data_IF_641594490146
#
_entry.id   IF_641594490146
#
_cell.length_a   1.000
_cell.length_b   1.000
_cell.length_c   1.000
_cell.angle_alpha   90.00
_cell.angle_beta   90.00
_cell.angle_gamma   90.00
#
_symmetry.space_group_name_H-M   'P 1'
#
loop_
_entity.id
_entity.type
_entity.pdbx_description
1 polymer ?
#
# COMPACT_ATOMS: atom_id res chain seq x y z
N UNK A 1 -70.82 0.19 -43.20
CA UNK A 1 -69.37 0.35 -43.43
C UNK A 1 -68.77 0.74 -41.65
N UNK A 2 -69.22 0.57 -40.86
CA UNK A 2 -69.28 0.67 -39.28
C UNK A 2 -68.54 -0.31 -38.59
N UNK A 3 -69.29 -1.62 -39.02
CA UNK A 3 -68.62 -2.49 -38.54
C UNK A 3 -67.27 -2.87 -38.41
N UNK A 4 -66.29 -3.23 -39.60
CA UNK A 4 -65.55 -3.48 -40.19
C UNK A 4 -64.30 -2.39 -39.58
N UNK A 5 -64.60 -1.07 -39.23
CA UNK A 5 -63.75 -0.16 -38.88
C UNK A 5 -63.50 -0.60 -37.74
N UNK A 6 -64.52 -0.95 -36.85
CA UNK A 6 -64.40 -1.46 -35.04
C UNK A 6 -63.64 -2.59 -35.36
N UNK A 7 -63.84 -3.66 -36.15
CA UNK A 7 -63.27 -5.26 -36.17
C UNK A 7 -61.38 -4.24 -36.20
N UNK A 8 -60.99 -3.60 -37.17
CA UNK A 8 -59.49 -3.17 -37.38
C UNK A 8 -59.24 -2.66 -36.63
N UNK A 9 -60.31 -1.44 -35.76
CA UNK A 9 -59.60 -0.38 -34.24
C UNK A 9 -59.51 -1.58 -33.18
N UNK A 10 -60.33 -2.63 -33.39
CA UNK A 10 -59.81 -3.55 -32.46
C UNK A 10 -58.53 -4.51 -32.09
N UNK A 11 -58.32 -4.65 -33.64
CA UNK A 11 -56.90 -5.44 -33.87
C UNK A 11 -56.05 -4.23 -33.65
N UNK A 12 -55.81 -2.98 -34.05
CA UNK A 12 -54.89 -2.40 -34.04
C UNK A 12 -54.49 -1.60 -32.33
N UNK A 13 -55.65 -1.72 -31.66
CA UNK A 13 -55.03 -1.67 -29.90
C UNK A 13 -55.17 -2.52 -29.65
N UNK A 14 -55.24 -3.93 -29.68
CA UNK A 14 -54.18 -5.13 -29.38
C UNK A 14 -53.06 -5.39 -29.60
N UNK A 15 -52.76 -5.07 -30.88
CA UNK A 15 -51.41 -5.30 -31.78
C UNK A 15 -51.12 -4.19 -30.93
N UNK A 16 -50.87 -2.82 -30.68
CA UNK A 16 -50.07 -2.14 -30.19
C UNK A 16 -49.55 -1.85 -28.69
N UNK A 17 -50.80 -2.69 -28.23
CA UNK A 17 -50.64 -3.11 -26.26
C UNK A 17 -49.52 -4.52 -26.47
N UNK A 18 -49.92 -5.31 -27.57
CA UNK A 18 -49.01 -6.29 -27.38
C UNK A 18 -47.79 -5.82 -27.83
N UNK A 19 -47.46 -5.46 -28.48
CA UNK A 19 -45.95 -4.58 -28.87
C UNK A 19 -45.76 -3.57 -28.00
N UNK A 20 -46.23 -2.56 -26.94
CA UNK A 20 -45.83 -1.99 -25.93
C UNK A 20 -45.42 -3.15 -24.70
N UNK A 21 -45.68 -3.83 -24.77
CA UNK A 21 -45.72 -5.12 -23.69
C UNK A 21 -44.54 -5.81 -23.99
N UNK A 22 -44.41 -5.95 -25.20
CA UNK A 22 -43.28 -7.01 -25.39
C UNK A 22 -41.74 -5.72 -25.68
N UNK A 23 -42.24 -4.75 -26.10
CA UNK A 23 -40.91 -3.44 -26.02
C UNK A 23 -40.52 -3.01 -24.34
N UNK A 24 -41.75 -3.46 -23.56
CA UNK A 24 -41.54 -3.15 -21.95
C UNK A 24 -40.55 -4.30 -21.95
N UNK A 25 -40.83 -5.45 -21.68
CA UNK A 25 -40.60 -6.50 -21.27
C UNK A 25 -39.12 -6.83 -21.77
N UNK A 26 -38.87 -6.17 -23.06
CA UNK A 26 -37.54 -6.76 -23.55
C UNK A 26 -36.61 -5.65 -23.10
N UNK A 27 -37.43 -4.16 -22.83
CA UNK A 27 -36.13 -3.20 -22.19
C UNK A 27 -35.94 -3.66 -20.93
N UNK A 28 -36.99 -3.81 -19.97
CA UNK A 28 -36.18 -4.46 -18.77
C UNK A 28 -35.53 -5.57 -18.61
N UNK A 29 -35.81 -6.87 -19.17
CA UNK A 29 -35.07 -7.96 -19.46
C UNK A 29 -33.46 -7.58 -20.05
N UNK A 30 -32.87 -6.87 -20.98
CA UNK A 30 -31.90 -6.15 -21.17
C UNK A 30 -31.21 -5.41 -19.87
N UNK A 31 -31.90 -4.84 -19.70
CA UNK A 31 -31.38 -4.02 -18.12
C UNK A 31 -30.91 -5.00 -16.59
N UNK A 32 -31.69 -6.09 -16.97
CA UNK A 32 -31.45 -6.92 -15.85
C UNK A 32 -30.45 -7.97 -15.68
N UNK A 33 -29.47 -7.66 -17.06
CA UNK A 33 -28.54 -9.28 -17.41
C UNK A 33 -27.41 -8.99 -16.36
N UNK A 34 -27.85 -9.48 -15.25
CA UNK A 34 -26.55 -9.55 -14.57
C UNK A 34 -25.62 -10.61 -14.31
N UNK A 35 -25.27 -10.69 -15.26
CA UNK A 35 -24.78 -11.79 -16.00
C UNK A 35 -22.52 -11.31 -15.00
N UNK A 36 -22.03 -12.20 -14.59
CA UNK A 36 -20.46 -11.84 -14.05
C UNK A 36 -20.02 -11.61 -15.31
N UNK A 37 -19.08 -10.55 -16.12
CA UNK A 37 -17.87 -10.33 -16.75
C UNK A 37 -17.12 -11.68 -16.74
N UNK A 38 -17.01 -11.85 -17.78
CA UNK A 38 -16.01 -13.00 -18.32
C UNK A 38 -14.80 -12.40 -19.26
N UNK A 39 -13.67 -12.11 -18.87
CA UNK A 39 -12.40 -12.29 -20.10
C UNK A 39 -11.20 -12.98 -19.64
N UNK A 40 -11.22 -13.47 -21.09
CA UNK A 40 -9.74 -13.69 -21.52
C UNK A 40 -8.80 -13.55 -21.06
N UNK A 41 -8.66 -11.77 -21.28
CA UNK A 41 -7.57 -10.67 -21.05
C UNK A 41 -7.85 -9.39 -20.54
N UNK A 42 -7.70 -8.66 -20.26
CA UNK A 42 -8.36 -6.94 -20.06
C UNK A 42 -6.56 -6.38 -20.52
N UNK A 43 -6.86 -4.98 -21.06
CA UNK A 43 -6.08 -4.08 -20.92
C UNK A 43 -6.41 -3.00 -20.13
N UNK A 44 -6.01 -2.58 -18.79
CA UNK A 44 -6.74 -1.14 -18.14
C UNK A 44 -5.53 -0.46 -17.25
N UNK A 45 -5.43 0.25 -17.29
CA UNK A 45 -4.75 1.36 -16.34
C UNK A 45 -4.88 0.93 -14.95
N UNK A 46 -5.82 0.76 -14.01
CA UNK A 46 -6.58 0.41 -12.78
C UNK A 46 -7.63 -0.32 -12.86
N UNK A 47 -7.56 -0.70 -11.67
CA UNK A 47 -8.87 -1.99 -11.32
C UNK A 47 -8.95 -1.27 -9.90
N UNK A 48 -10.32 -1.31 -9.44
CA UNK A 48 -10.78 -1.26 -8.28
C UNK A 48 -11.53 -2.23 -7.92
N UNK A 49 -11.50 -2.50 -6.70
CA UNK A 49 -11.94 -3.59 -6.10
C UNK A 49 -12.73 -2.56 -4.63
N UNK A 50 -14.54 -2.84 -4.83
CA UNK A 50 -15.30 -1.84 -3.78
C UNK A 50 -16.01 -2.21 -3.18
N UNK A 51 -16.61 -1.60 -1.95
CA UNK A 51 -17.31 -2.15 -1.33
C UNK A 51 -18.51 -2.12 -1.42
N UNK A 52 -19.55 -2.37 -0.38
CA UNK A 52 -21.59 -1.84 -1.11
C UNK A 52 -21.22 -0.49 -0.25
N UNK A 53 -20.69 0.30 0.40
CA UNK A 53 -20.36 1.42 0.64
C UNK A 53 -19.34 2.59 0.31
N UNK A 54 -19.25 1.61 -1.51
CA UNK A 54 -18.38 3.01 -2.35
C UNK A 54 -16.87 2.61 -1.39
N UNK A 55 -16.12 2.57 -0.14
CA UNK A 55 -15.18 2.44 -0.14
C UNK A 55 -13.88 1.44 -0.82
N UNK A 56 -12.83 1.62 -1.14
CA UNK A 56 -11.67 1.02 -1.91
C UNK A 56 -12.02 -0.31 -0.80
N UNK A 57 -11.49 -1.47 -1.66
CA UNK A 57 -11.11 -2.91 -0.62
C UNK A 57 -9.54 -3.04 -1.07
N UNK A 58 -9.50 -2.58 -2.25
CA UNK A 58 -7.65 -2.98 -2.69
C UNK A 58 -8.30 -2.18 -4.45
N UNK A 59 -6.88 -1.72 -4.97
CA UNK A 59 -6.73 -1.15 -5.63
C UNK A 59 -5.32 -1.55 -6.88
N UNK A 60 -5.52 -1.95 -7.87
CA UNK A 60 -4.15 -2.37 -8.96
C UNK A 60 -4.38 -1.70 -9.55
N UNK A 61 -2.87 -0.35 -9.55
CA UNK A 61 -2.80 0.30 -11.04
C UNK A 61 -1.28 0.40 -11.18
N UNK A 62 -1.33 0.84 -12.70
CA UNK A 62 0.29 1.44 -13.12
C UNK A 62 0.27 2.58 -12.35
N UNK A 63 1.57 3.20 -12.62
CA UNK A 63 1.78 4.43 -12.22
C UNK A 63 1.28 5.91 -12.28
N UNK A 64 0.73 6.42 -13.28
CA UNK A 64 0.20 7.14 -13.08
C UNK A 64 -1.22 7.27 -12.76
N UNK A 65 -2.27 6.12 -12.74
CA UNK A 65 -3.35 6.15 -11.75
C UNK A 65 -2.87 5.57 -10.47
N UNK A 66 -2.50 5.49 -9.88
CA UNK A 66 -1.67 4.69 -8.40
C UNK A 66 -2.11 5.86 -7.46
N UNK A 67 -2.92 4.83 -6.42
CA UNK A 67 -4.11 5.69 -5.55
C UNK A 67 -2.81 6.40 -4.44
N UNK A 68 -3.41 8.09 -4.19
CA UNK A 68 -2.40 8.49 -2.94
C UNK A 68 -3.26 7.68 -1.32
N UNK A 69 -2.25 8.10 -0.34
CA UNK A 69 -2.97 7.93 0.86
C UNK A 69 -3.99 7.76 1.23
N UNK A 70 -4.52 6.90 1.77
CA UNK A 70 -6.33 7.19 2.50
C UNK A 70 -6.58 6.66 3.97
N UNK A 71 -6.77 7.66 4.35
CA UNK A 71 -7.38 7.56 5.87
C UNK A 71 -8.96 7.53 6.22
N UNK A 72 -9.80 6.67 7.14
CA UNK A 72 -10.91 7.11 7.26
C UNK A 72 -11.67 7.66 5.60
N UNK A 73 -11.37 6.89 4.38
CA UNK A 73 -11.99 7.61 2.67
C UNK A 73 -11.69 8.83 2.48
N UNK A 74 -10.50 9.23 3.36
CA UNK A 74 -9.76 11.01 2.82
C UNK A 74 -8.09 10.63 2.79
N UNK A 75 -8.16 11.02 1.36
CA UNK A 75 -7.01 11.56 1.42
C UNK A 75 -6.31 12.25 1.93
N UNK A 76 -4.82 11.80 2.51
CA UNK A 76 -4.06 12.64 3.08
C UNK A 76 -1.99 11.99 2.68
N UNK A 77 -1.31 13.23 3.29
CA UNK A 77 -0.09 13.18 2.98
C UNK A 77 0.22 13.74 1.39
N UNK A 78 0.41 12.57 0.28
CA UNK A 78 0.83 13.26 -0.70
C UNK A 78 -0.30 12.39 -2.01
N UNK A 79 -0.15 13.13 -3.31
CA UNK A 79 -0.60 12.99 -4.27
C UNK A 79 -0.47 11.70 -5.08
N UNK A 80 -1.63 10.93 -5.38
CA UNK A 80 -1.34 9.39 -5.88
C UNK A 80 -0.14 9.70 -7.54
N UNK A 81 0.06 8.60 -7.94
CA UNK A 81 0.85 8.28 -9.19
C UNK A 81 2.51 8.07 -9.02
N UNK A 82 3.02 7.54 -7.87
CA UNK A 82 4.24 7.40 -7.80
C UNK A 82 4.54 5.77 -7.93
N UNK A 83 3.29 4.75 -7.06
CA UNK A 83 3.06 3.86 -7.02
C UNK A 83 2.57 2.67 -7.25
N UNK A 84 3.22 2.09 -8.50
CA UNK A 84 2.65 1.28 -9.33
C UNK A 84 2.21 -0.05 -8.23
N UNK A 85 0.90 -0.55 -8.71
CA UNK A 85 0.96 -2.05 -7.81
C UNK A 85 -0.36 -2.23 -7.56
N UNK A 86 -0.63 -3.15 -5.94
CA UNK A 86 -1.73 -3.54 -5.70
C UNK A 86 -1.68 -2.33 -3.63
N UNK A 87 -2.92 -1.77 -3.84
CA UNK A 87 -3.06 -1.16 -2.33
C UNK A 87 -4.42 -1.72 -1.85
N UNK A 88 -4.30 -1.90 -0.61
CA UNK A 88 -4.99 -2.60 0.16
C UNK A 88 -5.60 -1.36 1.19
N UNK A 89 -7.23 -1.97 1.45
CA UNK A 89 -7.98 -1.13 2.68
C UNK A 89 -8.88 -1.84 4.14
N UNK A 90 -8.93 -1.26 4.88
CA UNK A 90 -9.44 -1.95 5.73
C UNK A 90 -10.69 -1.68 5.71
N UNK A 91 -11.99 -2.18 6.84
CA UNK A 91 -13.16 -2.07 6.90
C UNK A 91 -13.60 -0.26 7.07
N UNK A 92 -12.82 0.02 7.48
CA UNK A 92 -12.82 1.47 7.44
C UNK A 92 -12.42 2.32 6.66
N UNK A 93 -11.97 1.82 5.81
CA UNK A 93 -11.52 2.46 4.07
C UNK A 93 -10.04 3.13 4.91
N UNK A 94 -9.30 2.96 5.44
CA UNK A 94 -8.29 3.29 6.10
C UNK A 94 -7.27 2.14 4.86
N UNK A 95 -6.03 2.68 4.34
CA UNK A 95 -4.91 2.25 3.39
C UNK A 95 -4.28 1.16 4.41
N UNK A 96 -3.97 0.22 4.19
CA UNK A 96 -3.22 -0.88 5.08
C UNK A 96 -1.98 -1.54 4.94
N UNK A 97 -1.11 -1.28 3.55
CA UNK A 97 -0.39 -1.78 3.58
C UNK A 97 -0.34 -1.89 2.15
N UNK A 98 0.66 -2.55 0.73
CA UNK A 98 0.53 -2.46 -0.37
C UNK A 98 1.54 -3.44 -0.92
N UNK A 99 1.85 -3.60 -2.17
CA UNK A 99 2.90 -4.46 -2.73
C UNK A 99 2.69 -3.10 -4.20
N UNK A 100 3.69 -2.48 -4.26
CA UNK A 100 4.46 -1.38 -5.20
C UNK A 100 5.77 -2.11 -6.11
N UNK A 101 5.70 -1.73 -6.96
CA UNK A 101 7.30 -2.46 -7.61
C UNK A 101 7.20 -0.45 -8.65
N UNK A 102 8.74 -0.77 -8.96
CA UNK A 102 9.53 0.27 -9.42
C UNK A 102 10.34 0.41 -10.08
N UNK A 103 11.33 0.68 -11.56
CA UNK A 103 12.45 0.62 -11.89
C UNK A 103 12.63 2.03 -12.49
N UNK A 104 13.58 2.67 -12.69
CA UNK A 104 14.17 3.16 -13.75
C UNK A 104 15.38 3.04 -14.10
N UNK A 105 16.06 3.42 -15.07
CA UNK A 105 18.01 3.96 -15.41
C UNK A 105 17.28 5.65 -15.83
N UNK A 106 18.12 6.29 -14.91
CA UNK A 106 18.35 7.84 -15.41
C UNK A 106 19.44 7.94 -15.31
N UNK A 107 19.88 8.88 -16.18
CA UNK A 107 21.89 9.12 -16.25
C UNK A 107 22.64 7.86 -15.95
N UNK A 108 22.30 6.71 -16.78
CA UNK A 108 23.57 6.10 -16.68
C UNK A 108 23.25 5.04 -15.03
N UNK A 109 22.38 5.69 -14.48
CA UNK A 109 21.96 4.99 -13.03
C UNK A 109 20.46 4.23 -13.12
N UNK A 110 20.41 2.93 -12.89
CA UNK A 110 19.46 2.33 -12.37
C UNK A 110 18.80 2.36 -11.16
N UNK A 111 17.36 2.41 -10.84
CA UNK A 111 17.21 1.97 -9.35
C UNK A 111 15.88 0.80 -10.07
N UNK A 112 15.74 0.28 -8.93
CA UNK A 112 14.62 -1.11 -9.08
C UNK A 112 14.40 -1.14 -7.52
N UNK A 113 13.11 -1.76 -7.51
CA UNK A 113 12.53 -1.75 -6.23
C UNK A 113 11.08 -2.59 -6.29
N UNK A 114 10.88 -3.62 -5.25
CA UNK A 114 9.53 -3.95 -4.53
C UNK A 114 9.21 -3.69 -3.49
N UNK A 115 8.14 -3.64 -3.00
CA UNK A 115 7.94 -3.22 -1.61
C UNK A 115 6.57 -3.77 -1.19
N UNK A 116 6.54 -5.11 -0.77
CA UNK A 116 4.99 -5.45 0.08
C UNK A 116 5.58 -5.14 1.89
N UNK A 117 4.12 -4.48 2.21
CA UNK A 117 4.30 -3.76 3.87
C UNK A 117 2.63 -4.31 3.78
N UNK A 118 2.69 -4.19 5.25
CA UNK A 118 1.75 -4.25 5.93
C UNK A 118 1.62 -3.47 7.33
N UNK A 119 0.53 -2.87 7.31
CA UNK A 119 0.30 -1.35 8.31
C UNK A 119 -0.28 -2.52 9.85
N UNK A 120 0.55 -1.52 10.91
CA UNK A 120 -0.51 -1.76 12.21
C UNK A 120 -1.76 -0.96 11.74
N UNK A 121 -2.66 -1.61 12.43
CA UNK A 121 -3.67 -0.46 12.12
C UNK A 121 -3.90 0.38 12.88
N UNK A 122 -4.47 1.53 12.17
CA UNK A 122 -4.51 3.12 12.42
C UNK A 122 -2.92 3.78 11.82
N UNK A 123 -1.89 3.05 11.77
CA UNK A 123 -0.56 3.56 11.68
C UNK A 123 -0.11 3.12 10.38
N UNK A 124 1.57 2.86 10.14
CA UNK A 124 1.62 2.60 8.78
C UNK A 124 2.81 1.40 9.73
N UNK A 125 3.41 0.95 8.02
CA UNK A 125 4.48 -0.56 8.37
C UNK A 125 4.89 -1.28 9.60
N UNK A 126 4.57 -2.50 9.70
CA UNK A 126 5.10 -3.27 10.50
C UNK A 126 5.79 -4.46 10.03
N UNK A 127 5.08 -4.80 8.99
CA UNK A 127 5.97 -6.14 8.50
C UNK A 127 6.68 -5.79 6.86
N UNK A 128 7.30 -5.31 6.19
CA UNK A 128 7.87 -5.46 5.17
C UNK A 128 8.61 -6.42 4.37
N UNK A 129 8.22 -7.03 3.38
CA UNK A 129 9.16 -7.65 2.42
C UNK A 129 9.57 -6.82 1.55
N UNK A 130 10.95 -6.40 0.88
CA UNK A 130 11.28 -5.66 0.55
C UNK A 130 12.62 -6.10 -0.70
N UNK A 131 12.83 -5.68 -2.22
CA UNK A 131 13.98 -5.59 -2.55
C UNK A 131 13.97 -3.72 -3.06
N UNK A 132 15.61 -3.61 -2.77
CA UNK A 132 15.90 -1.99 -3.15
C UNK A 132 17.35 -2.22 -3.31
N UNK A 133 17.36 -2.11 -5.09
CA UNK A 133 18.64 -1.85 -5.60
C UNK A 133 18.88 -0.45 -6.49
N UNK A 134 20.20 0.42 -5.71
CA UNK A 134 20.41 1.80 -5.93
C UNK A 134 22.05 1.55 -6.79
N UNK A 135 21.33 1.14 -7.79
CA UNK A 135 23.03 1.10 -8.94
C UNK A 135 23.89 0.39 -8.44
N UNK A 136 23.43 -1.08 -7.80
CA UNK A 136 24.20 -2.07 -7.35
C UNK A 136 24.15 -1.46 -5.77
N UNK A 137 24.10 -0.93 -5.13
CA UNK A 137 23.90 -1.03 -3.75
C UNK A 137 22.09 -1.42 -3.22
N UNK A 138 22.16 -3.06 -2.89
CA UNK A 138 21.36 -3.67 -2.63
C UNK A 138 20.98 -3.73 -1.31
N UNK A 139 19.73 -3.81 -0.85
CA UNK A 139 18.98 -3.93 0.19
C UNK A 139 17.70 -5.11 0.00
N UNK A 140 18.18 -6.34 0.60
CA UNK A 140 16.47 -7.00 0.50
C UNK A 140 16.38 -8.04 1.27
N UNK A 141 15.13 -8.36 2.13
CA UNK A 141 14.68 -9.03 3.25
C UNK A 141 13.50 -8.49 3.50
N UNK A 142 12.84 -9.14 4.90
CA UNK A 142 12.27 -8.95 5.50
C UNK A 142 12.51 -8.54 6.74
N UNK A 143 11.59 -7.65 7.03
CA UNK A 143 12.07 -6.58 8.28
C UNK A 143 10.29 -6.74 9.11
N UNK A 144 10.91 -6.96 10.73
CA UNK A 144 9.73 -6.80 11.64
C UNK A 144 9.75 -5.65 12.60
N UNK A 145 8.98 -4.11 12.54
CA UNK A 145 8.81 -3.29 13.27
C UNK A 145 8.20 -3.28 14.69
N UNK A 146 8.28 -2.83 15.65
CA UNK A 146 7.57 -1.82 16.36
C UNK A 146 7.12 -0.55 16.60
N UNK A 147 5.86 -0.14 16.89
CA UNK A 147 5.54 1.53 16.31
C UNK A 147 5.08 1.93 17.46
N UNK A 148 5.11 2.99 18.05
CA UNK A 148 4.18 3.45 19.12
C UNK A 148 2.99 3.44 18.32
N UNK A 149 1.99 3.31 19.46
CA UNK A 149 0.26 3.20 19.17
C UNK A 149 -0.52 4.71 18.87
N UNK A 150 -0.04 5.65 18.20
CA UNK A 150 -0.64 6.82 17.69
C UNK A 150 -1.29 7.02 16.45
N UNK A 151 -2.28 7.49 15.86
CA UNK A 151 -2.83 7.67 15.15
C UNK A 151 -2.39 8.28 13.74
N UNK A 152 -2.45 7.72 12.55
CA UNK A 152 -1.54 8.01 11.15
C UNK A 152 -1.40 9.58 11.31
N UNK A 153 -2.95 10.04 11.13
CA UNK A 153 -3.52 11.47 11.05
C UNK A 153 -3.19 12.56 11.51
N UNK A 154 -2.92 12.13 13.01
CA UNK A 154 -2.01 12.99 13.73
C UNK A 154 -0.72 13.14 13.90
N UNK A 155 -0.42 12.43 13.57
CA UNK A 155 1.30 12.53 13.26
C UNK A 155 1.76 13.41 11.38
N UNK A 156 0.51 12.84 10.29
CA UNK A 156 0.44 13.25 9.19
C UNK A 156 0.60 15.21 9.40
N UNK A 157 -1.02 15.36 10.02
CA UNK A 157 -1.16 17.21 10.33
C UNK A 157 -0.26 17.18 11.15
N UNK A 158 0.87 17.00 12.22
CA UNK A 158 1.88 17.21 13.07
C UNK A 158 3.30 17.77 12.05
N UNK A 159 3.49 16.64 10.97
CA UNK A 159 4.50 16.56 10.20
C UNK A 159 3.96 17.75 8.82
N UNK A 160 2.77 17.84 8.82
CA UNK A 160 2.36 19.05 7.93
C UNK A 160 2.68 20.38 8.34
N UNK A 161 2.62 20.36 9.22
CA UNK A 161 2.49 22.01 10.52
C UNK A 161 4.44 22.04 10.35
N UNK A 162 5.20 20.84 10.15
CA UNK A 162 6.42 21.38 10.71
C UNK A 162 7.29 21.47 9.45
N UNK A 163 6.40 20.76 8.23
CA UNK A 163 7.35 21.06 6.85
C UNK A 163 6.66 22.37 6.50
N UNK A 164 5.47 23.17 6.74
CA UNK A 164 5.20 24.74 6.38
C UNK A 164 6.13 25.40 7.21
N UNK A 165 6.78 25.09 8.43
CA UNK A 165 8.32 26.02 8.97
C UNK A 165 9.26 26.60 8.00
N UNK A 166 9.51 27.25 8.19
CA UNK A 166 11.00 28.59 7.68
C UNK A 166 11.89 27.44 7.82
N UNK A 167 12.56 27.21 6.89
CA UNK A 167 14.23 26.38 7.18
C UNK A 167 15.11 27.03 8.40
N UNK A 168 15.48 26.17 9.44
CA UNK A 168 16.37 26.67 10.54
C UNK A 168 16.29 25.62 11.45
N UNK A 169 16.94 26.33 12.30
CA UNK A 169 17.17 25.26 13.29
C UNK A 169 15.62 25.11 14.47
N UNK A 170 14.63 25.62 14.08
CA UNK A 170 13.56 25.68 14.81
C UNK A 170 12.79 24.10 14.23
N UNK A 171 13.24 24.55 12.64
CA UNK A 171 12.52 23.40 11.98
C UNK A 171 13.34 22.03 12.37
N UNK A 172 14.10 21.86 12.29
CA UNK A 172 14.82 20.77 13.06
C UNK A 172 14.64 20.29 13.83
N UNK A 173 14.57 21.08 15.09
CA UNK A 173 14.10 20.99 16.81
C UNK A 173 12.98 20.33 16.30
N UNK A 174 12.05 20.61 15.61
CA UNK A 174 10.53 20.87 15.69
C UNK A 174 10.28 19.20 14.84
N UNK A 175 10.96 18.87 13.92
CA UNK A 175 11.32 17.22 13.45
C UNK A 175 11.98 16.22 14.28
N UNK A 176 12.86 16.89 15.05
CA UNK A 176 13.06 15.88 15.96
C UNK A 176 12.23 15.39 16.92
N UNK A 177 11.55 16.32 17.66
CA UNK A 177 10.30 16.10 18.26
C UNK A 177 9.21 15.34 18.17
N UNK A 178 8.88 14.61 16.70
CA UNK A 178 7.97 13.84 15.78
C UNK A 178 8.40 12.89 15.96
N UNK A 179 10.14 12.71 16.38
CA UNK A 179 10.52 10.96 16.37
C UNK A 179 10.86 10.46 17.52
N UNK A 180 10.69 11.48 18.68
CA UNK A 180 10.74 11.10 20.02
C UNK A 180 9.53 10.24 20.50
N UNK A 181 9.91 8.81 21.41
CA UNK A 181 8.81 8.42 21.98
C UNK A 181 7.97 8.45 22.53
N UNK A 182 6.51 7.43 21.84
CA UNK A 182 4.85 8.46 22.48
C UNK A 182 5.23 7.27 23.91
N UNK A 183 4.96 7.68 24.94
CA UNK A 183 4.56 6.85 25.82
C UNK A 183 5.36 5.73 25.94
N UNK A 184 6.76 5.98 26.20
CA UNK A 184 7.53 5.56 26.33
C UNK A 184 7.44 4.39 25.36
N UNK A 185 7.29 3.95 23.70
CA UNK A 185 7.71 3.26 22.78
C UNK A 185 7.83 4.09 21.53
N UNK A 186 9.11 3.66 20.96
CA UNK A 186 9.21 4.64 19.73
C UNK A 186 8.80 4.73 18.60
N UNK A 187 8.55 5.52 18.29
CA UNK A 187 7.75 5.95 17.24
C UNK A 187 7.77 4.66 15.99
N UNK A 188 9.02 4.00 15.29
CA UNK A 188 9.34 3.28 14.87
C UNK A 188 10.67 2.20 15.02
N UNK A 189 10.30 1.10 15.30
CA UNK A 189 11.49 0.39 16.38
C UNK A 189 12.13 -0.89 14.97
N UNK A 190 13.07 -1.17 14.25
CA UNK A 190 13.34 -2.80 13.58
C UNK A 190 13.76 -3.23 15.07
N UNK A 191 12.91 -4.88 14.82
CA UNK A 191 12.84 -5.97 15.93
C UNK A 191 13.69 -6.88 15.36
N UNK A 192 13.19 -6.90 14.12
CA UNK A 192 13.93 -8.06 13.28
C UNK A 192 14.06 -8.10 11.63
N UNK A 193 15.48 -7.61 11.35
CA UNK A 193 15.67 -7.79 9.80
C UNK A 193 16.18 -9.27 9.47
N UNK A 194 15.93 -10.10 8.49
CA UNK A 194 16.81 -11.19 8.05
C UNK A 194 16.33 -10.94 6.16
N UNK A 195 17.94 -10.86 6.23
CA UNK A 195 18.06 -10.55 4.09
C UNK A 195 19.56 -10.04 4.24
N UNK A 196 19.70 -9.34 2.66
CA UNK A 196 21.07 -9.10 2.60
C UNK A 196 21.28 -7.53 2.07
N UNK A 197 22.22 -6.88 3.24
CA UNK A 197 22.19 -5.96 3.45
C UNK A 197 22.85 -4.90 2.18
N UNK A 198 23.39 -3.69 2.66
CA UNK A 198 24.03 -3.01 1.71
C UNK A 198 25.35 -3.34 1.79
N UNK A 199 26.17 -3.96 2.57
CA UNK A 199 27.21 -4.06 2.57
C UNK A 199 27.89 -5.50 1.88
N UNK A 200 26.83 -6.28 1.41
CA UNK A 200 26.87 -7.58 0.68
C UNK A 200 26.46 -8.82 1.58
N UNK A 201 26.39 -8.71 3.25
CA UNK A 201 26.02 -9.64 3.63
C UNK A 201 24.61 -10.24 4.12
N UNK A 202 24.78 -11.11 3.84
CA UNK A 202 23.67 -12.16 4.65
C UNK A 202 23.38 -11.95 6.02
N UNK A 203 22.46 -11.54 6.29
CA UNK A 203 22.55 -11.11 8.18
C UNK A 203 20.84 -11.83 8.78
N UNK A 204 20.90 -11.61 10.01
CA UNK A 204 19.39 -11.99 10.55
C UNK A 204 19.91 -10.99 11.78
N UNK A 205 19.34 -9.72 11.80
CA UNK A 205 19.63 -9.29 13.43
C UNK A 205 18.23 -9.01 14.45
N UNK A 206 18.59 -8.89 15.53
CA UNK A 206 17.59 -9.19 16.62
C UNK A 206 17.72 -7.64 17.55
N UNK A 207 16.94 -6.77 17.54
CA UNK A 207 17.37 -5.72 17.96
C UNK A 207 16.16 -5.79 19.42
N UNK A 208 16.71 -4.57 20.14
CA UNK A 208 15.82 -4.13 21.48
C UNK A 208 14.98 -3.59 21.26
N UNK A 209 13.93 -3.00 22.33
CA UNK A 209 13.01 -2.14 22.47
C UNK A 209 13.04 -1.09 21.57
N UNK A 210 14.21 -0.29 21.60
CA UNK A 210 14.46 0.72 20.93
C UNK A 210 15.10 0.39 19.70
N UNK A 211 14.64 -0.61 19.16
CA UNK A 211 15.26 -0.51 17.93
C UNK A 211 17.19 -1.09 17.23
N UNK A 212 17.75 -0.77 18.67
CA UNK A 212 18.96 -1.57 18.91
C UNK A 212 19.81 -2.61 18.70
N UNK A 213 20.56 -3.12 17.52
CA UNK A 213 20.79 -4.19 17.27
C UNK A 213 21.20 -4.83 18.87
N UNK A 214 21.00 -6.64 19.27
CA UNK A 214 22.05 -7.02 20.30
C UNK A 214 22.56 -8.06 19.94
N UNK A 215 21.93 -8.90 18.88
CA UNK A 215 22.22 -9.93 18.09
C UNK A 215 22.36 -9.82 16.59
N UNK A 216 23.19 -10.20 16.32
CA UNK A 216 23.77 -10.08 15.00
C UNK A 216 24.06 -11.81 14.70
N UNK A 217 23.52 -12.43 13.37
CA UNK A 217 23.85 -13.82 12.72
C UNK A 217 23.86 -13.37 11.40
N UNK A 218 25.35 -13.70 10.54
CA UNK A 218 25.66 -12.91 9.61
C UNK A 218 26.66 -14.19 9.12
N UNK A 219 26.79 -13.85 7.40
CA UNK A 219 27.75 -14.26 6.81
C UNK A 219 28.16 -12.73 5.89
N UNK A 220 29.01 -12.57 5.96
CA UNK A 220 29.76 -11.66 5.25
C UNK A 220 30.38 -11.57 3.48
N UNK A 221 30.48 -10.24 3.01
CA UNK A 221 30.59 -10.63 1.84
C UNK A 221 31.89 -11.28 1.31
N UNK A 222 32.98 -11.68 2.03
CA UNK A 222 34.10 -12.64 1.52
C UNK A 222 33.78 -14.05 2.32
N UNK A 223 32.38 -14.86 2.50
CA UNK A 223 31.72 -15.65 3.01
C UNK A 223 32.05 -16.02 4.64
N UNK A 224 32.60 -15.19 5.33
CA UNK A 224 33.22 -15.11 6.90
C UNK A 224 31.94 -15.49 7.49
N UNK A 225 31.52 -16.47 8.10
CA UNK A 225 30.25 -16.36 9.19
C UNK A 225 30.74 -15.86 10.64
N UNK A 226 29.52 -15.01 11.10
CA UNK A 226 29.64 -14.96 12.45
C UNK A 226 28.39 -14.52 13.70
N UNK A 227 28.23 -15.10 14.26
CA UNK A 227 27.23 -14.64 15.60
C UNK A 227 27.85 -13.55 16.43
N UNK A 228 27.32 -12.10 16.50
CA UNK A 228 27.96 -10.92 17.13
C UNK A 228 26.95 -10.89 18.41
N UNK A 229 27.37 -10.61 19.69
CA UNK A 229 26.90 -10.00 20.55
C UNK A 229 27.15 -8.69 20.85
N UNK A 230 26.04 -7.74 20.89
CA UNK A 230 26.46 -5.91 20.79
C UNK A 230 25.69 -5.93 22.26
N UNK A 231 26.56 -4.38 22.80
CA UNK A 231 25.96 -4.12 23.75
C UNK A 231 25.19 -2.87 23.70
N UNK A 232 24.55 -2.10 24.53
CA UNK A 232 23.84 -0.68 24.06
C UNK A 232 24.66 0.21 23.30
N UNK A 233 25.61 0.31 23.36
CA UNK A 233 26.10 1.19 22.24
C UNK A 233 26.96 0.34 20.48
N UNK A 234 26.04 -0.99 20.90
CA UNK A 234 26.40 -1.47 19.52
C UNK A 234 27.75 -1.87 19.45
N UNK A 235 28.36 -1.80 20.44
CA UNK A 235 29.99 -2.79 20.27
C UNK A 235 29.37 -3.82 20.48
N UNK A 236 30.94 -5.01 19.36
CA UNK A 236 30.54 -6.21 19.95
C UNK A 236 31.04 -7.11 21.31
N UNK A 237 30.52 -7.73 21.57
CA UNK A 237 31.03 -7.76 23.22
C UNK A 237 31.14 -9.38 23.35
N UNK A 238 30.77 -10.06 22.35
CA UNK A 238 31.21 -11.81 22.21
C UNK A 238 31.22 -11.81 20.51
N UNK A 239 31.93 -12.90 19.99
CA UNK A 239 31.49 -12.91 18.64
C UNK A 239 31.62 -14.59 18.53
N UNK A 240 31.32 -15.02 17.58
CA UNK A 240 31.17 -16.66 17.43
C UNK A 240 31.69 -16.96 15.61
N UNK A 241 32.22 -17.60 14.87
CA UNK A 241 33.90 -18.25 16.15
C UNK A 241 34.54 -17.09 16.39
N UNK A 242 35.39 -17.27 17.08
CA UNK A 242 36.72 -16.14 17.66
C UNK A 242 37.56 -16.29 16.50
#
# INVERSE_FOLDING_TARGET
MTDRNHHELRILRTYGLITTLLLTVFSVSAFTQTQKAKFTEIDVERINIVEPNGHYRMVLSNRPRSIGPIAYGKPFGYPGGSRPGIIFFNDEGTENGGLTFYGKTENGKFTSGVHMSFDQYNQDQVVVLQYIDENGTRRTGLTFADRADVPIMEVVAQMDSVNKMPDGPAKVDARAKLLEPKNGVPMYAERVYVGRNRAKAAVLNLSDREGKPRIRLQVDSLGVASLEFLDAAGKVVSRLPN
#
